data_IF_586160778346
#
_entry.id   IF_586160778346
#
_cell.length_a   1.000
_cell.length_b   1.000
_cell.length_c   1.000
_cell.angle_alpha   90.00
_cell.angle_beta   90.00
_cell.angle_gamma   90.00
#
_symmetry.space_group_name_H-M   'P 1'
#
loop_
_entity.id
_entity.type
_entity.pdbx_description
1 polymer ?
#
# COMPACT_ATOMS: atom_id res chain seq x y z
N UNK A 1 19.74 20.80 23.97
CA UNK A 1 19.80 20.70 22.58
C UNK A 1 19.51 19.54 21.99
N UNK A 2 18.05 19.58 21.39
CA UNK A 2 17.50 18.18 21.31
C UNK A 2 17.86 17.73 20.28
N UNK A 3 18.24 17.14 19.80
CA UNK A 3 18.91 16.02 18.44
C UNK A 3 17.59 15.59 17.92
N UNK A 4 17.76 15.75 17.01
CA UNK A 4 16.94 15.14 16.00
C UNK A 4 17.11 13.35 15.17
N UNK A 5 17.75 12.66 16.49
CA UNK A 5 18.33 11.59 16.81
C UNK A 5 17.60 10.56 18.09
N UNK A 6 16.10 10.25 17.73
CA UNK A 6 15.32 9.57 17.81
C UNK A 6 15.39 8.34 17.49
N UNK A 7 15.56 8.77 15.90
CA UNK A 7 15.39 7.39 14.94
C UNK A 7 16.89 7.36 13.88
N UNK A 8 17.18 6.04 13.81
CA UNK A 8 18.26 6.28 12.48
C UNK A 8 17.64 5.69 11.47
N UNK A 9 16.54 5.53 11.41
CA UNK A 9 16.10 5.35 9.49
C UNK A 9 14.03 5.46 10.07
N UNK A 10 13.88 5.86 8.48
CA UNK A 10 12.31 5.90 8.18
C UNK A 10 11.92 4.81 7.15
N UNK A 11 11.49 4.03 7.35
CA UNK A 11 10.41 2.59 6.52
C UNK A 11 9.30 3.37 5.71
N UNK A 12 9.47 3.81 4.54
CA UNK A 12 7.99 3.85 4.12
C UNK A 12 7.33 2.53 3.06
N UNK A 13 5.75 2.74 4.26
CA UNK A 13 5.35 1.41 4.04
C UNK A 13 5.44 0.63 5.05
N UNK A 14 4.15 1.09 5.95
CA UNK A 14 3.90 0.09 7.44
C UNK A 14 2.77 -1.34 6.63
N UNK A 15 2.79 -1.83 5.86
CA UNK A 15 2.48 -3.28 4.81
C UNK A 15 3.46 -4.26 6.00
N UNK A 16 3.16 -5.78 5.20
CA UNK A 16 3.74 -6.69 5.93
C UNK A 16 5.28 -6.54 5.57
N UNK A 17 5.70 -6.35 4.44
CA UNK A 17 7.50 -6.28 4.31
C UNK A 17 8.11 -5.34 4.65
N UNK A 18 7.14 -3.85 5.61
CA UNK A 18 7.72 -2.49 6.02
C UNK A 18 7.93 -2.95 7.36
N UNK A 19 6.98 -4.08 8.56
CA UNK A 19 7.04 -4.26 9.54
C UNK A 19 7.99 -5.26 9.58
N UNK A 20 8.11 -6.64 8.75
CA UNK A 20 9.30 -7.61 8.68
C UNK A 20 10.69 -6.85 8.63
N UNK A 21 11.13 -5.64 7.94
CA UNK A 21 12.24 -4.90 7.74
C UNK A 21 12.29 -4.59 8.87
N UNK A 22 11.38 -4.04 9.59
CA UNK A 22 11.45 -3.18 11.15
C UNK A 22 11.88 -3.98 12.02
N UNK A 23 11.50 -5.25 12.16
CA UNK A 23 11.83 -5.98 13.07
C UNK A 23 13.33 -6.24 12.64
N UNK A 24 13.31 -6.90 11.88
CA UNK A 24 15.16 -6.95 11.55
C UNK A 24 16.04 -5.92 11.89
N UNK A 25 15.79 -4.36 11.21
CA UNK A 25 16.80 -3.39 11.86
C UNK A 25 16.50 -3.20 13.23
N UNK A 26 15.58 -3.49 13.93
CA UNK A 26 15.30 -3.43 15.59
C UNK A 26 15.84 -4.49 15.83
N UNK A 27 15.82 -5.94 15.11
CA UNK A 27 17.03 -6.39 16.01
C UNK A 27 18.62 -6.24 15.74
N UNK A 28 18.81 -5.59 14.99
CA UNK A 28 20.55 -5.14 14.54
C UNK A 28 20.64 -4.08 15.53
N UNK A 29 19.74 -3.43 16.31
CA UNK A 29 19.29 -2.40 17.11
C UNK A 29 19.66 -1.11 16.73
N UNK A 30 19.20 -0.74 15.63
CA UNK A 30 18.30 0.17 15.13
C UNK A 30 16.99 0.95 15.63
N UNK A 31 16.97 1.98 16.25
CA UNK A 31 15.70 2.93 16.13
C UNK A 31 14.98 3.15 14.64
N UNK A 32 14.39 2.22 14.31
CA UNK A 32 13.38 2.71 13.44
C UNK A 32 12.32 3.27 13.09
N UNK A 33 11.51 4.69 12.81
CA UNK A 33 10.16 3.96 12.40
C UNK A 33 9.03 4.12 10.94
N UNK A 34 8.25 3.26 11.24
CA UNK A 34 7.82 2.72 9.91
C UNK A 34 6.17 3.51 10.18
N UNK A 35 5.85 4.45 8.75
CA UNK A 35 4.56 5.26 8.46
C UNK A 35 4.27 4.32 7.29
N UNK A 36 2.60 4.12 7.74
CA UNK A 36 1.76 3.56 6.58
C UNK A 36 1.36 4.80 5.62
N UNK A 37 1.10 4.99 4.54
CA UNK A 37 0.11 6.12 3.52
C UNK A 37 -0.77 5.64 4.03
N UNK A 38 -1.89 6.86 4.52
CA UNK A 38 -2.91 7.30 4.61
C UNK A 38 -4.13 6.78 3.08
N UNK A 39 -3.88 5.48 3.18
CA UNK A 39 -5.15 4.81 1.73
C UNK A 39 -5.81 5.81 1.09
N UNK A 40 -5.85 6.73 0.40
CA UNK A 40 -6.82 7.38 0.08
C UNK A 40 -8.47 6.70 -0.52
N UNK A 41 -8.98 7.02 0.21
CA UNK A 41 -10.09 6.58 -0.08
C UNK A 41 -10.85 6.39 -1.43
N UNK A 42 -10.77 7.82 -1.88
CA UNK A 42 -10.87 8.01 -3.40
C UNK A 42 -11.11 6.92 -4.38
N UNK A 43 -9.85 5.72 -3.81
CA UNK A 43 -9.64 4.99 -4.96
C UNK A 43 -10.78 3.81 -4.97
N UNK A 44 -11.36 3.49 -3.67
CA UNK A 44 -12.34 2.47 -3.52
C UNK A 44 -13.81 3.13 -3.97
N UNK A 45 -13.97 4.03 -3.63
CA UNK A 45 -15.20 5.33 -4.28
C UNK A 45 -15.05 5.44 -5.73
N UNK A 46 -13.69 5.24 -6.47
CA UNK A 46 -13.70 5.17 -7.96
C UNK A 46 -13.87 3.58 -8.58
N UNK A 47 -13.55 2.82 -7.73
CA UNK A 47 -13.83 1.67 -8.20
C UNK A 47 -15.27 0.94 -7.65
N UNK A 48 -16.11 2.00 -6.46
CA UNK A 48 -17.54 1.75 -6.77
C UNK A 48 -18.45 2.29 -7.35
N UNK A 49 -17.68 3.90 -7.90
CA UNK A 49 -18.59 4.76 -8.73
C UNK A 49 -18.34 4.28 -10.22
N UNK A 50 -17.30 3.80 -10.39
CA UNK A 50 -16.73 3.26 -11.94
C UNK A 50 -16.95 1.77 -11.66
N UNK A 51 -17.32 1.21 -11.21
CA UNK A 51 -17.91 -0.54 -11.23
C UNK A 51 -17.10 -0.69 -11.77
N UNK A 52 -15.88 -1.56 -11.40
CA UNK A 52 -14.66 -1.92 -12.14
C UNK A 52 -15.40 -3.41 -13.11
N UNK A 53 -15.76 -3.47 -14.38
CA UNK A 53 -16.46 -4.23 -15.25
C UNK A 53 -15.06 -5.45 -15.17
N UNK A 54 -14.80 -5.88 -14.55
CA UNK A 54 -14.93 -7.75 -14.73
C UNK A 54 -15.27 -7.71 -16.33
N UNK A 55 -14.45 -8.22 -16.83
CA UNK A 55 -14.86 -8.85 -18.11
C UNK A 55 -15.80 -9.80 -18.04
N UNK A 56 -17.11 -9.68 -18.21
CA UNK A 56 -18.01 -10.36 -18.13
C UNK A 56 -18.35 -10.35 -19.57
N UNK A 57 -18.13 -11.45 -20.28
CA UNK A 57 -18.48 -12.05 -21.99
C UNK A 57 -18.96 -10.99 -22.19
N UNK A 58 -18.91 -9.42 -23.77
CA UNK A 58 -19.96 -9.63 -24.28
C UNK A 58 -21.14 -10.21 -24.87
N UNK A 59 -22.00 -10.32 -24.29
CA UNK A 59 -23.58 -10.55 -25.17
C UNK A 59 -23.53 -9.99 -26.33
N UNK A 60 -23.74 -10.84 -27.12
CA UNK A 60 -23.85 -10.98 -28.66
C UNK A 60 -22.37 -10.24 -29.21
N UNK A 61 -21.50 -11.35 -29.41
CA UNK A 61 -20.80 -10.83 -30.94
C UNK A 61 -21.96 -11.64 -32.21
N UNK A 62 -22.12 -10.41 -32.90
CA UNK A 62 -22.86 -11.10 -34.20
C UNK A 62 -22.16 -12.19 -34.87
N UNK A 63 -22.92 -13.02 -35.15
CA UNK A 63 -22.86 -14.75 -35.88
C UNK A 63 -22.85 -14.08 -37.51
N UNK A 64 -21.53 -13.68 -37.64
CA UNK A 64 -21.35 -13.37 -39.25
C UNK A 64 -21.08 -14.83 -39.81
N UNK A 65 -22.45 -14.77 -41.21
CA UNK A 65 -22.47 -15.47 -41.82
C UNK A 65 -21.48 -16.78 -42.52
#
# INVERSE_FOLDING_TARGET
MGCLDEYDGIILGAGHNGLITQAYLSRAGLKTLSSAAARSRARSLLDRAFGRTKGTALPNAPSVS
#
